data_IF_245626434377
#
_entry.id   IF_245626434377
#
_cell.length_a   1.000
_cell.length_b   1.000
_cell.length_c   1.000
_cell.angle_alpha   90.00
_cell.angle_beta   90.00
_cell.angle_gamma   90.00
#
_symmetry.space_group_name_H-M   'P 1'
#
loop_
_entity.id
_entity.type
_entity.pdbx_description
1 polymer ?
#
# COMPACT_ATOMS: atom_id res chain seq x y z
N UNK A 1 39.29 10.85 -2.92
CA UNK A 1 37.82 10.69 -3.40
C UNK A 1 36.71 10.10 -2.24
N UNK A 2 35.89 10.90 -1.71
CA UNK A 2 34.90 10.59 -1.01
C UNK A 2 33.85 9.60 -1.65
N UNK A 3 33.61 8.81 -0.40
CA UNK A 3 32.85 7.41 -1.37
C UNK A 3 31.06 7.82 -1.19
N UNK A 4 30.49 8.17 -1.99
CA UNK A 4 29.20 8.51 -2.18
C UNK A 4 28.71 7.61 -1.13
N UNK A 5 27.65 8.90 -0.34
CA UNK A 5 26.56 7.68 0.50
C UNK A 5 25.69 7.03 -0.10
N UNK A 6 25.80 5.46 -0.24
CA UNK A 6 24.77 4.67 -0.92
C UNK A 6 23.10 4.65 0.17
N UNK A 7 22.70 5.91 -0.37
CA UNK A 7 21.61 6.03 0.14
C UNK A 7 20.31 4.69 -0.10
N UNK A 8 19.93 4.81 1.35
CA UNK A 8 19.19 3.97 2.14
C UNK A 8 18.19 4.00 2.30
N UNK A 9 17.25 4.78 0.81
CA UNK A 9 16.44 5.86 1.33
C UNK A 9 15.07 4.65 0.87
N UNK A 10 14.85 4.05 0.20
CA UNK A 10 14.24 3.32 -0.80
C UNK A 10 13.72 1.88 0.22
N UNK A 11 14.68 1.03 1.07
CA UNK A 11 14.34 0.51 2.02
C UNK A 11 13.11 1.20 3.18
N UNK A 12 13.82 2.36 3.84
CA UNK A 12 13.56 3.23 4.55
C UNK A 12 12.37 3.77 4.42
N UNK A 13 12.31 4.09 3.54
CA UNK A 13 10.37 4.96 2.83
C UNK A 13 9.41 3.50 2.74
N UNK A 14 9.89 2.58 2.00
CA UNK A 14 9.06 1.29 1.73
C UNK A 14 8.62 0.41 3.27
N UNK A 15 9.45 0.65 4.08
CA UNK A 15 8.60 0.27 5.77
C UNK A 15 8.09 0.97 6.40
N UNK A 16 8.23 2.15 5.88
CA UNK A 16 7.65 3.59 6.67
C UNK A 16 6.30 3.44 6.00
N UNK A 17 5.98 3.17 4.57
CA UNK A 17 4.72 3.17 4.15
C UNK A 17 4.18 1.85 4.44
N UNK A 18 4.67 0.63 4.80
CA UNK A 18 4.10 -0.88 4.68
C UNK A 18 3.67 -0.35 6.14
N UNK A 19 3.97 0.41 7.33
CA UNK A 19 3.95 0.67 8.72
C UNK A 19 2.20 1.77 8.29
N UNK A 20 2.40 2.34 8.04
CA UNK A 20 1.33 3.63 7.56
C UNK A 20 0.00 2.75 6.37
N UNK A 21 0.55 1.85 5.93
CA UNK A 21 -1.02 1.36 4.81
C UNK A 21 -2.28 1.06 5.87
N UNK A 22 -2.06 0.62 6.48
CA UNK A 22 -3.13 0.05 7.23
C UNK A 22 -3.81 1.22 7.67
N UNK A 23 -3.36 1.94 8.29
CA UNK A 23 -3.97 3.26 8.48
C UNK A 23 -4.95 4.05 7.43
N UNK A 24 -3.99 4.54 6.41
CA UNK A 24 -4.05 5.06 5.57
C UNK A 24 -5.71 4.18 4.61
N UNK A 25 -5.48 3.04 4.67
CA UNK A 25 -6.28 2.14 3.69
C UNK A 25 -8.25 2.40 4.18
N UNK A 26 -7.72 2.39 5.77
CA UNK A 26 -8.78 2.37 6.86
C UNK A 26 -9.57 3.52 6.81
N UNK A 27 -8.87 4.96 6.44
CA UNK A 27 -9.48 6.50 6.54
C UNK A 27 -9.99 6.32 4.72
N UNK A 28 -9.76 5.39 3.95
CA UNK A 28 -10.36 5.72 2.22
C UNK A 28 -11.76 4.95 2.55
N UNK A 29 -12.69 5.94 2.11
CA UNK A 29 -14.02 5.69 1.82
C UNK A 29 -14.27 4.43 1.00
N UNK A 30 -15.83 3.50 0.89
CA UNK A 30 -15.62 2.45 0.05
C UNK A 30 -15.45 2.64 -1.04
N UNK A 31 -15.94 3.46 -1.72
CA UNK A 31 -15.86 3.74 -3.18
C UNK A 31 -14.08 4.32 -3.83
N UNK A 32 -13.64 4.79 -2.72
CA UNK A 32 -11.59 5.28 -2.77
C UNK A 32 -11.40 4.01 -2.88
N UNK A 33 -11.48 2.97 -2.10
CA UNK A 33 -10.63 1.64 -1.34
C UNK A 33 -10.76 0.59 -3.05
N UNK A 34 -12.10 0.85 -3.24
CA UNK A 34 -12.62 -0.16 -5.25
C UNK A 34 -11.45 0.64 -5.89
N UNK A 35 -11.97 2.02 -6.05
CA UNK A 35 -10.88 2.51 -6.95
C UNK A 35 -9.55 2.02 -7.08
N UNK A 36 -8.64 2.57 -5.40
CA UNK A 36 -7.52 2.09 -5.46
C UNK A 36 -7.46 0.64 -5.46
N UNK A 37 -7.71 -0.28 -5.84
CA UNK A 37 -7.67 -1.88 -5.42
C UNK A 37 -7.86 -2.03 -7.09
N UNK A 38 -8.83 -1.60 -7.50
CA UNK A 38 -9.37 -1.67 -9.17
C UNK A 38 -8.31 -0.71 -10.00
N UNK A 39 -7.36 0.03 -9.71
CA UNK A 39 -6.68 0.98 -10.38
C UNK A 39 -4.95 0.99 -9.82
N UNK A 40 -4.71 0.31 -8.90
CA UNK A 40 -3.25 -0.49 -8.37
C UNK A 40 -3.00 -1.52 -9.88
N UNK A 41 -1.32 -0.85 -9.97
CA UNK A 41 -1.12 -1.71 -10.53
C UNK A 41 0.50 -2.04 -10.04
N UNK A 42 0.35 -2.69 -8.66
CA UNK A 42 0.85 -2.80 -7.56
C UNK A 42 1.03 -4.57 -8.33
N UNK A 43 1.65 -5.18 -8.19
CA UNK A 43 2.10 -6.60 -8.48
C UNK A 43 1.05 -7.66 -8.07
N UNK A 44 0.63 -9.09 -8.21
CA UNK A 44 -0.14 -10.06 -7.42
C UNK A 44 1.05 -10.53 -6.25
N UNK A 45 0.55 -10.08 -5.10
CA UNK A 45 1.37 -10.23 -4.23
C UNK A 45 2.14 -9.25 -3.25
N UNK A 46 2.37 -7.87 -3.87
CA UNK A 46 2.21 -6.73 -3.57
C UNK A 46 1.95 -6.37 -1.98
N UNK A 47 2.57 -6.05 -0.61
CA UNK A 47 2.40 -5.59 0.62
C UNK A 47 0.62 -4.61 0.44
N UNK A 48 0.55 -3.86 -0.29
CA UNK A 48 -0.58 -2.59 -1.02
C UNK A 48 -1.65 -3.37 -1.07
N UNK A 49 -1.52 -4.45 -2.52
CA UNK A 49 -2.13 -5.03 -2.97
C UNK A 49 -2.89 -6.00 -2.10
N UNK A 50 -2.56 -6.77 -1.52
CA UNK A 50 -3.10 -7.45 0.00
C UNK A 50 -4.04 -6.69 0.58
N UNK A 51 -3.44 -5.46 1.10
CA UNK A 51 -3.60 -4.76 2.44
C UNK A 51 -5.41 -4.32 1.98
N UNK A 52 -5.31 -3.61 0.20
CA UNK A 52 -6.25 -3.01 -0.27
C UNK A 52 -7.47 -4.30 -0.32
N UNK A 53 -6.86 -5.55 -1.16
CA UNK A 53 -8.00 -6.71 -0.80
C UNK A 53 -8.83 -7.13 0.74
N UNK A 54 -8.37 -6.93 1.71
CA UNK A 54 -8.09 -7.27 2.98
C UNK A 54 -9.02 -6.47 3.88
N UNK A 55 -9.08 -4.77 3.20
CA UNK A 55 -10.14 -4.04 3.97
C UNK A 55 -10.92 -4.25 3.03
N UNK A 56 -11.12 -4.84 1.56
CA UNK A 56 -12.50 -4.69 0.76
C UNK A 56 -13.00 -6.20 1.08
N UNK A 57 -12.75 -7.42 1.90
CA UNK A 57 -13.22 -8.27 2.20
C UNK A 57 -13.60 -7.65 3.80
N UNK A 58 -12.61 -6.95 4.73
CA UNK A 58 -13.16 -6.86 6.14
C UNK A 58 -14.90 -6.15 6.01
N UNK A 59 -15.05 -5.01 4.77
CA UNK A 59 -16.03 -4.17 4.66
C UNK A 59 -16.95 -5.12 3.71
N UNK A 60 -16.86 -6.24 3.65
CA UNK A 60 -17.55 -6.83 2.75
C UNK A 60 -18.22 -6.01 1.51
N UNK A 61 -17.08 -5.17 0.64
CA UNK A 61 -17.00 -4.58 -0.48
C UNK A 61 -17.03 -5.40 -1.60
N UNK A 62 -18.13 -5.52 -2.78
CA UNK A 62 -18.16 -6.34 -3.80
C UNK A 62 -17.34 -5.51 -5.01
N UNK A 63 -16.75 -6.41 -5.92
CA UNK A 63 -15.74 -5.56 -6.70
C UNK A 63 -15.93 -5.80 -7.89
#
# INVERSE_FOLDING_TARGET
MNPHPSEPTDDLESERLALCLPERIAALSDEELRSEYLNSDAEAGDPVQNALAAELQIRNIDL
#
